data_IF_236807388397
#
_entry.id   IF_236807388397
#
_cell.length_a   1.000
_cell.length_b   1.000
_cell.length_c   1.000
_cell.angle_alpha   90.00
_cell.angle_beta   90.00
_cell.angle_gamma   90.00
#
_symmetry.space_group_name_H-M   'P 1'
#
loop_
_entity.id
_entity.type
_entity.pdbx_description
1 polymer ?
#
# COMPACT_ATOMS: atom_id res chain seq x y z
N UNK A 1 -3.03 -48.02 -51.53
CA UNK A 1 -2.36 -46.76 -52.11
C UNK A 1 -1.64 -45.92 -50.48
N UNK A 2 -0.73 -45.90 -50.97
CA UNK A 2 0.68 -45.34 -50.78
C UNK A 2 0.49 -43.85 -50.30
N UNK A 3 1.73 -43.21 -50.06
CA UNK A 3 2.54 -43.13 -49.16
C UNK A 3 2.91 -42.11 -48.02
N UNK A 4 3.23 -42.11 -46.64
CA UNK A 4 4.26 -42.98 -46.54
C UNK A 4 6.10 -42.34 -46.67
N UNK A 5 6.48 -41.22 -46.16
CA UNK A 5 7.94 -40.58 -46.02
C UNK A 5 7.66 -40.07 -44.60
N UNK A 6 8.84 -39.98 -43.98
CA UNK A 6 10.05 -40.01 -43.85
C UNK A 6 11.08 -39.03 -44.07
N UNK A 7 11.64 -38.60 -42.73
CA UNK A 7 13.03 -37.69 -42.61
C UNK A 7 12.79 -37.26 -40.82
N UNK A 8 13.76 -36.76 -40.28
CA UNK A 8 14.96 -37.50 -39.64
C UNK A 8 15.23 -36.86 -38.89
N UNK A 9 15.00 -37.42 -37.40
CA UNK A 9 16.22 -37.48 -36.25
C UNK A 9 17.97 -36.49 -36.87
N UNK A 10 18.06 -35.75 -36.04
CA UNK A 10 19.42 -35.07 -35.56
C UNK A 10 19.32 -35.03 -34.42
N UNK A 11 20.29 -35.55 -33.33
CA UNK A 11 20.35 -35.18 -31.86
C UNK A 11 21.39 -34.67 -32.10
N UNK A 12 21.41 -33.28 -31.28
CA UNK A 12 22.56 -32.05 -30.94
C UNK A 12 23.45 -31.87 -29.67
N UNK A 13 23.68 -32.81 -28.98
CA UNK A 13 23.84 -33.06 -27.31
C UNK A 13 25.76 -32.25 -27.45
N UNK A 14 25.93 -30.85 -26.96
CA UNK A 14 26.58 -30.10 -26.50
C UNK A 14 27.16 -29.92 -24.76
N UNK A 15 27.56 -31.24 -24.09
CA UNK A 15 28.21 -30.78 -23.14
C UNK A 15 29.49 -30.04 -23.03
N UNK A 16 29.61 -28.86 -23.26
CA UNK A 16 30.47 -28.46 -22.26
C UNK A 16 31.08 -28.19 -21.23
N UNK A 17 31.81 -28.96 -20.54
CA UNK A 17 32.39 -29.08 -19.54
C UNK A 17 33.81 -28.36 -19.50
N UNK A 18 33.39 -27.33 -19.33
CA UNK A 18 34.74 -26.26 -19.12
C UNK A 18 35.33 -26.19 -18.07
N UNK A 19 36.01 -27.22 -17.80
CA UNK A 19 37.01 -27.42 -16.42
C UNK A 19 38.15 -25.89 -16.80
N UNK A 20 39.04 -26.12 -15.66
CA UNK A 20 40.62 -24.68 -15.93
C UNK A 20 40.15 -23.17 -15.73
N UNK A 21 40.01 -22.76 -14.35
CA UNK A 21 41.16 -22.22 -14.05
C UNK A 21 40.55 -21.73 -12.63
N UNK A 22 41.55 -21.97 -11.91
CA UNK A 22 41.91 -21.78 -10.53
C UNK A 22 42.08 -20.24 -10.59
N UNK A 23 41.76 -19.14 -10.91
CA UNK A 23 42.42 -17.76 -10.19
C UNK A 23 41.18 -17.49 -9.23
N UNK A 24 42.03 -17.30 -7.79
CA UNK A 24 41.58 -16.97 -6.84
C UNK A 24 41.20 -15.30 -6.91
N UNK A 25 40.03 -14.93 -7.60
CA UNK A 25 39.94 -13.38 -7.58
C UNK A 25 38.67 -13.60 -6.86
N UNK A 26 39.00 -13.23 -5.24
CA UNK A 26 38.28 -12.82 -4.20
C UNK A 26 37.59 -11.37 -4.78
N UNK A 27 36.32 -11.45 -5.96
CA UNK A 27 35.49 -10.57 -5.64
C UNK A 27 34.58 -11.57 -4.80
N UNK A 28 33.78 -10.86 -3.86
CA UNK A 28 32.91 -11.33 -3.24
C UNK A 28 31.55 -10.20 -4.02
N UNK A 29 31.11 -11.52 -4.76
CA UNK A 29 30.01 -10.81 -5.68
C UNK A 29 28.84 -10.47 -4.47
N UNK A 30 28.83 -9.04 -4.30
CA UNK A 30 28.08 -8.42 -3.22
C UNK A 30 26.51 -8.76 -3.76
N UNK A 31 26.06 -9.82 -3.24
CA UNK A 31 24.53 -10.31 -3.32
C UNK A 31 23.51 -9.22 -2.72
N UNK A 32 22.91 -8.59 -3.87
CA UNK A 32 21.73 -8.15 -3.86
C UNK A 32 20.94 -8.64 -3.09
N UNK A 33 20.06 -8.12 -1.42
CA UNK A 33 18.90 -8.91 -0.70
C UNK A 33 17.94 -8.27 -1.49
N UNK A 34 17.11 -9.16 -1.96
CA UNK A 34 15.65 -8.68 -1.92
C UNK A 34 14.94 -8.41 -0.84
N UNK A 35 14.07 -7.13 -1.04
CA UNK A 35 13.33 -6.46 0.22
C UNK A 35 12.32 -7.30 1.02
N UNK A 36 11.94 -8.56 0.94
CA UNK A 36 11.52 -9.31 2.01
C UNK A 36 12.87 -10.63 2.41
N UNK A 37 14.18 -10.50 2.07
CA UNK A 37 15.43 -11.16 2.42
C UNK A 37 16.02 -9.67 3.62
N UNK A 38 15.86 -8.48 3.54
CA UNK A 38 16.30 -7.77 4.15
C UNK A 38 15.52 -7.48 5.44
N UNK A 39 14.19 -7.38 5.34
CA UNK A 39 12.96 -7.83 6.22
C UNK A 39 13.54 -9.10 7.06
N UNK A 40 13.19 -10.00 7.05
CA UNK A 40 13.75 -10.77 7.06
C UNK A 40 15.06 -11.07 8.00
N UNK A 41 16.12 -10.53 7.79
CA UNK A 41 17.54 -10.30 8.27
C UNK A 41 17.64 -9.97 9.44
N UNK A 42 16.73 -8.28 9.35
CA UNK A 42 16.49 -7.02 10.04
C UNK A 42 15.79 -8.00 11.26
N UNK A 43 14.93 -8.89 10.85
CA UNK A 43 14.22 -9.75 12.42
C UNK A 43 15.02 -10.92 13.04
N UNK A 44 15.75 -11.74 12.28
CA UNK A 44 16.62 -12.43 12.73
C UNK A 44 18.12 -12.08 13.42
N UNK A 45 18.17 -10.93 12.78
CA UNK A 45 19.43 -10.28 13.78
C UNK A 45 18.71 -9.40 15.07
N UNK A 46 17.42 -9.11 14.94
CA UNK A 46 17.42 -8.33 15.74
C UNK A 46 17.27 -6.73 15.73
N UNK A 47 18.22 -6.21 14.35
CA UNK A 47 19.04 -5.21 14.84
C UNK A 47 17.55 -4.33 14.36
N UNK A 48 16.96 -2.93 14.58
CA UNK A 48 16.45 -2.08 14.15
C UNK A 48 16.87 -1.21 13.13
N UNK A 49 18.37 -0.95 13.34
CA UNK A 49 18.60 -0.03 12.00
C UNK A 49 18.37 -0.48 10.36
N UNK A 50 18.94 -1.86 10.74
CA UNK A 50 18.10 -2.61 9.72
C UNK A 50 16.70 -2.01 9.12
N UNK A 51 16.07 -2.79 10.07
CA UNK A 51 14.54 -2.50 9.80
C UNK A 51 14.02 -0.86 9.33
N UNK A 52 15.06 -0.40 9.97
CA UNK A 52 14.70 1.35 9.40
C UNK A 52 15.65 1.24 8.27
N UNK A 53 16.61 0.76 7.57
CA UNK A 53 16.86 1.27 6.33
C UNK A 53 16.28 -0.18 5.17
N UNK A 54 15.49 -1.23 5.44
CA UNK A 54 14.24 -1.35 5.09
C UNK A 54 13.46 -0.71 4.44
N UNK A 55 12.34 0.30 5.41
CA UNK A 55 11.62 1.59 5.22
C UNK A 55 12.25 2.61 4.85
N UNK A 56 13.91 2.83 4.93
CA UNK A 56 13.98 3.79 3.97
C UNK A 56 14.03 3.84 2.51
N UNK A 57 14.70 2.60 2.14
CA UNK A 57 14.57 1.74 0.76
C UNK A 57 13.35 1.66 0.02
N UNK A 58 11.96 1.75 1.25
CA UNK A 58 11.30 1.72 0.56
C UNK A 58 10.63 3.07 0.00
N UNK A 59 10.75 4.05 1.45
CA UNK A 59 10.17 5.05 1.16
C UNK A 59 10.88 6.16 -0.16
N UNK A 60 11.96 5.70 -0.31
CA UNK A 60 13.10 6.09 -1.43
C UNK A 60 12.89 5.68 -2.82
N UNK A 61 12.07 4.48 -2.97
CA UNK A 61 10.90 4.19 -3.71
C UNK A 61 9.46 4.67 -3.97
N UNK A 62 9.32 5.29 -3.10
CA UNK A 62 7.97 5.79 -2.89
C UNK A 62 7.76 7.15 -3.39
N UNK A 63 8.17 7.68 -4.34
CA UNK A 63 7.55 9.04 -4.97
C UNK A 63 6.22 9.49 -5.00
N UNK A 64 5.92 10.21 -4.69
CA UNK A 64 3.75 11.13 -4.89
C UNK A 64 4.34 11.11 -6.16
N UNK A 65 3.11 11.36 -6.97
CA UNK A 65 2.76 11.62 -8.20
C UNK A 65 3.00 13.18 -8.13
N UNK A 66 3.77 13.74 -9.12
CA UNK A 66 3.54 15.24 -9.23
C UNK A 66 2.51 15.66 -9.75
N UNK A 67 1.95 17.28 -9.43
CA UNK A 67 1.09 18.17 -9.97
C UNK A 67 1.11 18.19 -11.35
N UNK A 68 2.18 17.69 -12.33
CA UNK A 68 1.78 17.35 -13.83
C UNK A 68 1.78 16.18 -14.40
N UNK A 69 2.31 15.30 -13.24
CA UNK A 69 1.30 13.76 -13.84
C UNK A 69 0.14 13.98 -13.34
N UNK A 70 -0.26 14.39 -11.85
CA UNK A 70 -1.92 14.35 -12.19
C UNK A 70 -2.26 15.35 -12.91
N UNK A 71 -2.63 16.31 -13.74
CA UNK A 71 -2.95 17.05 -14.65
C UNK A 71 -2.90 16.51 -16.07
N UNK A 72 -2.12 15.36 -16.03
CA UNK A 72 -1.89 14.86 -17.55
C UNK A 72 -3.43 13.45 -17.27
N UNK A 73 -3.58 13.19 -16.09
CA UNK A 73 -4.55 11.70 -16.01
C UNK A 73 -5.88 12.46 -16.74
N UNK A 74 -6.56 10.85 -17.24
CA UNK A 74 -7.51 11.44 -18.71
C UNK A 74 -8.56 12.14 -18.35
N UNK A 75 -8.76 11.84 -17.17
CA UNK A 75 -10.00 12.34 -16.68
C UNK A 75 -10.72 13.61 -15.62
N UNK A 76 -11.60 14.10 -15.13
CA UNK A 76 -11.46 15.12 -14.09
C UNK A 76 -11.53 14.28 -12.77
N UNK A 77 -12.43 13.13 -13.00
CA UNK A 77 -12.61 12.31 -11.92
C UNK A 77 -11.47 11.67 -11.47
N UNK A 78 -10.54 11.50 -12.07
CA UNK A 78 -9.17 10.78 -11.65
C UNK A 78 -8.86 12.24 -10.73
N UNK A 79 -8.35 13.23 -11.57
CA UNK A 79 -7.61 14.26 -10.77
C UNK A 79 -8.51 14.99 -9.51
N UNK A 80 -9.87 14.53 -9.39
CA UNK A 80 -10.29 14.92 -7.76
C UNK A 80 -10.49 13.63 -6.92
N UNK A 81 -10.54 12.58 -7.76
CA UNK A 81 -9.63 11.40 -6.48
C UNK A 81 -8.69 12.02 -5.89
N UNK A 82 -7.43 12.40 -6.66
CA UNK A 82 -6.07 12.73 -5.71
C UNK A 82 -6.45 13.72 -4.99
N UNK A 83 -7.06 15.01 -5.58
CA UNK A 83 -7.87 16.47 -5.00
C UNK A 83 -7.97 16.00 -2.82
N UNK A 84 -9.50 15.32 -3.41
CA UNK A 84 -9.97 14.77 -2.33
C UNK A 84 -9.47 13.79 -1.39
N UNK A 85 -8.15 12.95 -2.06
CA UNK A 85 -7.91 12.06 -1.09
C UNK A 85 -6.76 12.70 -0.18
N UNK A 86 -6.19 13.80 -1.13
CA UNK A 86 -5.20 14.53 -0.27
C UNK A 86 -5.34 15.37 0.88
N UNK A 87 -6.99 16.11 0.89
CA UNK A 87 -7.79 16.75 1.80
C UNK A 87 -8.15 16.06 2.76
N UNK A 88 -9.13 14.30 2.15
CA UNK A 88 -9.60 13.66 3.48
C UNK A 88 -8.13 13.04 4.39
N UNK A 89 -7.29 12.72 3.65
CA UNK A 89 -6.42 11.84 4.35
C UNK A 89 -5.23 12.18 5.13
N UNK A 90 -5.90 11.97 6.67
CA UNK A 90 -5.33 12.57 7.68
C UNK A 90 -5.25 11.24 8.81
N UNK A 91 -4.16 10.49 9.37
CA UNK A 91 -3.83 9.45 9.87
C UNK A 91 -3.85 9.86 11.37
N UNK A 92 -3.51 11.33 11.98
CA UNK A 92 -3.67 11.74 13.06
C UNK A 92 -4.30 12.17 13.82
N UNK A 93 -5.62 12.85 12.75
CA UNK A 93 -7.15 13.41 13.39
C UNK A 93 -8.06 12.70 13.48
N UNK A 94 -8.04 11.37 13.59
CA UNK A 94 -9.22 10.35 13.35
C UNK A 94 -10.49 10.70 13.94
N UNK A 95 -10.84 11.66 14.75
CA UNK A 95 -12.38 11.59 15.30
C UNK A 95 -12.76 12.81 14.48
N UNK A 96 -11.87 13.44 13.08
CA UNK A 96 -12.59 14.28 12.22
C UNK A 96 -13.56 13.00 11.14
N UNK A 97 -13.55 11.89 11.25
CA UNK A 97 -13.84 11.34 10.74
C UNK A 97 -15.81 10.32 11.63
N UNK A 98 -15.40 10.86 12.50
CA UNK A 98 -16.81 9.76 13.70
C UNK A 98 -16.24 9.70 14.83
N UNK A 99 -17.15 9.94 16.00
CA UNK A 99 -16.68 9.25 17.22
C UNK A 99 -16.98 8.16 17.31
N UNK A 100 -14.90 7.42 17.55
CA UNK A 100 -14.90 6.25 17.73
C UNK A 100 -14.82 5.57 19.67
N UNK A 101 -16.21 6.01 20.19
CA UNK A 101 -16.45 5.54 21.50
C UNK A 101 -16.61 4.25 21.38
N UNK A 102 -16.15 3.41 20.59
CA UNK A 102 -16.76 2.37 20.58
C UNK A 102 -15.52 1.19 20.71
N UNK A 103 -14.12 1.61 20.33
CA UNK A 103 -13.35 1.47 20.93
C UNK A 103 -11.83 2.30 21.66
N UNK A 104 -11.98 2.23 22.97
CA UNK A 104 -11.08 3.28 23.39
C UNK A 104 -9.64 2.31 23.77
N UNK A 105 -9.36 0.99 23.21
CA UNK A 105 -8.25 0.82 23.55
C UNK A 105 -7.24 0.79 22.98
N UNK A 106 -7.27 1.81 22.12
CA UNK A 106 -5.43 2.10 21.57
C UNK A 106 -5.86 3.90 21.16
N UNK A 107 -6.99 4.10 21.52
CA UNK A 107 -7.31 5.79 21.43
C UNK A 107 -6.89 6.74 20.11
N UNK A 108 -7.77 8.04 19.88
CA UNK A 108 -7.15 8.62 18.29
C UNK A 108 -5.96 8.78 18.26
N UNK A 109 -4.71 8.44 19.17
CA UNK A 109 -3.57 8.50 19.31
C UNK A 109 -2.39 7.54 18.83
N UNK A 110 -3.26 5.92 18.51
CA UNK A 110 -2.56 5.29 17.56
C UNK A 110 -1.26 5.11 16.80
N UNK A 111 -1.59 6.12 15.25
CA UNK A 111 -0.55 6.62 14.57
C UNK A 111 0.72 7.82 15.31
N UNK A 112 0.53 8.23 16.44
CA UNK A 112 1.07 9.64 16.64
C UNK A 112 2.67 9.58 16.37
N UNK A 113 3.26 8.52 17.08
CA UNK A 113 4.57 7.59 17.51
C UNK A 113 5.11 6.99 16.45
N UNK A 114 4.34 7.38 14.78
CA UNK A 114 4.58 6.46 13.82
C UNK A 114 5.57 7.38 12.81
N UNK A 115 7.22 6.94 12.64
CA UNK A 115 7.85 7.15 11.23
C UNK A 115 7.34 7.41 10.06
N UNK A 116 7.23 5.89 9.62
CA UNK A 116 6.87 5.10 8.01
C UNK A 116 4.93 5.04 8.22
N UNK A 117 4.47 5.97 7.27
CA UNK A 117 2.92 5.85 7.33
C UNK A 117 2.74 5.41 5.70
N UNK A 118 2.46 4.32 5.98
CA UNK A 118 1.90 3.01 5.03
C UNK A 118 0.32 3.74 3.82
N UNK A 119 0.46 3.95 2.71
CA UNK A 119 -0.69 4.80 1.98
C UNK A 119 -0.74 3.51 1.07
N UNK A 120 -2.15 3.26 0.49
CA UNK A 120 -2.67 2.48 -0.33
C UNK A 120 -1.75 3.31 -1.74
N UNK A 121 -1.77 1.90 -2.64
CA UNK A 121 -1.25 2.06 -3.82
C UNK A 121 -2.58 1.85 -4.84
N UNK A 122 -3.44 1.83 -4.47
CA UNK A 122 -4.84 1.72 -5.14
C UNK A 122 -5.80 2.18 -4.73
N UNK A 123 -6.67 2.96 -5.54
CA UNK A 123 -7.98 3.40 -4.82
C UNK A 123 -9.30 2.79 -6.18
N UNK A 124 -10.48 2.83 -5.82
CA UNK A 124 -12.03 2.38 -6.42
C UNK A 124 -12.08 3.84 -6.70
N UNK A 125 -12.95 4.30 -8.15
CA UNK A 125 -13.00 5.11 -8.86
C UNK A 125 -14.16 4.92 -9.20
N UNK A 126 -15.79 5.08 -8.71
CA UNK A 126 -16.73 5.29 -8.79
C UNK A 126 -17.10 6.34 -9.98
N UNK A 127 -17.98 6.30 -10.69
CA UNK A 127 -18.66 7.41 -11.23
C UNK A 127 -20.05 7.44 -12.42
N UNK A 128 -20.99 8.07 -12.60
CA UNK A 128 -22.24 7.61 -13.29
C UNK A 128 -23.09 6.95 -12.68
N UNK A 129 -23.72 7.25 -11.14
CA UNK A 129 -24.80 6.90 -10.35
C UNK A 129 -24.57 5.46 -10.18
N UNK A 130 -23.37 4.67 -9.74
CA UNK A 130 -22.30 3.59 -9.56
C UNK A 130 -22.73 2.75 -10.79
N UNK A 131 -22.86 2.96 -12.20
CA UNK A 131 -22.51 2.17 -13.30
C UNK A 131 -21.10 2.10 -13.74
N UNK A 132 -20.41 3.10 -13.84
CA UNK A 132 -18.72 2.83 -14.24
C UNK A 132 -17.83 2.90 -12.93
N UNK A 133 -17.25 1.72 -12.50
CA UNK A 133 -16.08 1.64 -11.69
C UNK A 133 -14.48 1.20 -12.50
N UNK A 134 -13.59 1.99 -12.11
CA UNK A 134 -12.73 1.93 -12.23
C UNK A 134 -11.73 1.72 -11.27
N UNK A 135 -10.28 1.40 -11.17
CA UNK A 135 -9.28 1.49 -10.39
C UNK A 135 -7.84 2.00 -10.89
N UNK A 136 -7.77 2.81 -10.16
CA UNK A 136 -6.50 3.68 -10.00
C UNK A 136 -5.44 2.83 -9.52
N UNK A 137 -4.77 2.38 -10.33
CA UNK A 137 -3.55 1.15 -9.90
C UNK A 137 -2.31 2.50 -10.20
N UNK A 138 -1.08 2.10 -8.81
CA UNK A 138 -0.36 3.27 -8.72
C UNK A 138 -0.62 4.50 -8.60
N UNK A 139 -2.22 4.51 -8.08
CA UNK A 139 -2.03 5.71 -6.57
C UNK A 139 -0.95 6.01 -5.92
N UNK A 140 -0.84 7.37 -6.13
CA UNK A 140 0.25 7.54 -5.41
C UNK A 140 0.22 9.32 -4.91
N UNK A 141 -0.62 9.34 -4.33
CA UNK A 141 -0.95 11.06 -3.82
C UNK A 141 -0.49 11.63 -2.20
N UNK A 142 -0.33 13.16 -2.97
CA UNK A 142 1.16 13.74 -2.05
C UNK A 142 0.13 13.85 -0.82
N UNK A 143 0.41 13.49 0.26
CA UNK A 143 -0.10 13.31 1.61
C UNK A 143 0.82 14.37 2.27
N UNK A 144 0.51 15.36 2.83
CA UNK A 144 1.38 16.80 3.26
C UNK A 144 1.18 16.32 4.92
N UNK A 145 1.96 15.67 5.62
CA UNK A 145 1.54 15.43 6.96
C UNK A 145 3.34 15.92 7.84
N UNK A 146 3.87 17.11 8.31
CA UNK A 146 4.93 17.28 8.40
C UNK A 146 5.72 16.30 9.60
N UNK A 147 7.01 16.15 8.64
CA UNK A 147 7.92 15.27 9.46
C UNK A 147 7.92 13.78 9.53
N UNK A 148 6.62 13.42 8.51
CA UNK A 148 6.30 11.90 8.64
C UNK A 148 7.20 11.12 7.18
N UNK A 149 7.26 10.24 7.09
CA UNK A 149 8.11 9.70 5.89
C UNK A 149 6.43 8.57 4.92
N UNK A 150 6.66 8.57 3.56
CA UNK A 150 5.35 8.19 3.23
C UNK A 150 5.42 6.93 2.36
N UNK A 151 4.85 5.71 2.74
CA UNK A 151 5.24 4.34 1.70
C UNK A 151 4.30 3.66 1.01
N UNK A 152 4.14 3.79 -0.13
CA UNK A 152 3.12 3.12 -0.95
C UNK A 152 3.08 1.57 -0.96
N UNK A 153 1.96 1.27 -0.33
CA UNK A 153 1.70 -0.51 -0.51
C UNK A 153 1.21 -0.87 -1.92
N UNK A 154 2.54 -1.14 -2.92
CA UNK A 154 2.53 -1.77 -3.79
C UNK A 154 1.53 -3.08 -3.68
N UNK A 155 1.36 -4.19 -4.28
CA UNK A 155 1.00 -5.65 -4.32
C UNK A 155 2.67 -6.33 -4.22
N UNK A 156 3.56 -5.84 -4.35
CA UNK A 156 5.10 -6.54 -3.79
C UNK A 156 4.96 -6.18 -2.43
N UNK A 157 4.88 -5.16 -1.62
CA UNK A 157 5.13 -4.74 -0.33
C UNK A 157 4.03 -5.57 0.80
N UNK A 158 2.62 -5.59 -0.10
CA UNK A 158 1.80 -5.95 0.32
C UNK A 158 1.97 -7.80 0.45
N UNK A 159 2.89 -8.03 -0.57
CA UNK A 159 2.71 -9.82 -0.11
C UNK A 159 4.44 -9.58 0.61
N UNK A 160 5.46 -8.97 0.49
CA UNK A 160 6.06 -8.83 1.20
C UNK A 160 5.76 -8.54 3.25
N UNK A 161 4.87 -8.00 3.35
CA UNK A 161 4.64 -7.68 4.72
C UNK A 161 3.56 -9.20 5.14
N UNK A 162 3.10 -9.50 3.88
CA UNK A 162 2.96 -11.22 4.76
C UNK A 162 2.83 -12.22 4.55
N UNK A 163 3.80 -12.11 3.25
CA UNK A 163 4.55 -13.19 3.53
C UNK A 163 5.75 -13.21 5.07
N UNK A 164 5.84 -12.01 5.47
CA UNK A 164 6.70 -12.11 6.73
C UNK A 164 5.85 -12.36 8.18
N UNK A 165 4.19 -12.13 8.19
CA UNK A 165 3.86 -11.98 9.20
C UNK A 165 2.52 -13.94 8.88
N UNK A 166 3.08 -14.76 7.90
CA UNK A 166 2.46 -15.68 7.66
C UNK A 166 1.68 -16.54 8.04
N UNK A 167 0.85 -17.00 7.87
CA UNK A 167 -0.38 -18.39 8.77
C UNK A 167 0.61 -19.78 9.05
N UNK A 168 1.56 -19.65 8.20
CA UNK A 168 2.62 -21.03 8.71
C UNK A 168 3.28 -20.84 10.04
N UNK A 169 3.46 -19.91 10.53
CA UNK A 169 4.43 -19.44 11.78
C UNK A 169 3.52 -20.03 12.55
N UNK A 170 3.93 -19.93 13.97
CA UNK A 170 3.35 -20.42 15.14
C UNK A 170 2.46 -18.85 15.88
N UNK A 171 1.31 -18.88 15.94
CA UNK A 171 0.83 -17.47 17.03
C UNK A 171 1.98 -16.83 17.67
N UNK A 172 3.02 -17.40 18.48
CA UNK A 172 4.26 -16.66 19.19
C UNK A 172 5.17 -15.74 18.03
N UNK A 173 5.17 -16.89 16.84
CA UNK A 173 6.13 -15.78 16.50
C UNK A 173 5.54 -15.07 15.19
N UNK A 174 4.22 -15.23 14.89
CA UNK A 174 3.76 -14.31 14.12
C UNK A 174 3.63 -13.32 15.15
N UNK A 175 3.28 -12.77 16.40
CA UNK A 175 3.16 -11.61 17.65
C UNK A 175 4.74 -10.90 17.70
N UNK A 176 6.09 -11.76 17.80
CA UNK A 176 6.95 -11.04 17.87
C UNK A 176 7.42 -10.46 16.18
N UNK A 177 7.19 -10.74 15.50
CA UNK A 177 7.37 -10.34 13.95
C UNK A 177 6.41 -9.31 13.99
N UNK A 178 4.96 -8.73 13.96
CA UNK A 178 4.39 -8.27 14.57
C UNK A 178 4.72 -6.76 15.16
N UNK A 179 4.96 -7.20 16.46
CA UNK A 179 5.90 -6.68 17.45
C UNK A 179 6.89 -5.82 16.68
N UNK A 180 7.80 -6.55 16.29
CA UNK A 180 8.85 -6.24 15.53
C UNK A 180 8.78 -4.97 14.72
N UNK A 181 8.14 -5.45 13.49
CA UNK A 181 7.37 -4.39 12.31
C UNK A 181 7.08 -2.94 12.59
N UNK A 182 6.07 -2.89 14.08
CA UNK A 182 5.89 -1.89 14.68
C UNK A 182 6.67 -0.87 15.41
N UNK A 183 7.74 -1.02 15.42
CA UNK A 183 8.74 0.00 16.16
C UNK A 183 9.02 1.11 14.75
N UNK A 184 8.31 1.13 14.06
CA UNK A 184 8.34 2.33 12.71
C UNK A 184 7.40 2.86 11.89
N UNK A 185 6.31 1.57 11.64
CA UNK A 185 5.45 1.75 11.42
C UNK A 185 4.10 1.18 12.42
N UNK A 186 3.16 1.14 12.01
CA UNK A 186 1.77 0.73 13.03
C UNK A 186 0.86 0.11 12.10
N UNK A 187 0.99 -1.45 11.97
CA UNK A 187 -0.06 -2.21 10.87
C UNK A 187 -0.98 -2.77 12.56
N UNK A 188 -2.44 -3.08 11.40
CA UNK A 188 -3.22 -3.80 12.56
C UNK A 188 -3.66 -4.48 12.28
N UNK A 189 -4.11 -5.70 13.14
CA UNK A 189 -4.62 -7.03 12.94
C UNK A 189 -6.18 -6.86 12.53
N UNK A 190 -6.37 -7.66 11.14
CA UNK A 190 -7.50 -8.27 10.91
C UNK A 190 -8.98 -8.17 12.18
N UNK A 191 -10.04 -7.78 12.39
CA UNK A 191 -11.07 -8.13 13.36
C UNK A 191 -11.54 -9.46 13.32
N UNK A 192 -11.64 -10.61 12.14
CA UNK A 192 -11.92 -11.72 11.91
C UNK A 192 -10.44 -12.54 11.44
N UNK A 193 -9.89 -11.60 10.28
CA UNK A 193 -8.72 -12.46 9.61
C UNK A 193 -7.77 -11.27 8.65
N UNK A 194 -6.21 -11.75 8.70
CA UNK A 194 -5.63 -11.22 7.98
C UNK A 194 -4.65 -10.12 8.95
N UNK A 195 -4.39 -9.12 8.15
CA UNK A 195 -4.18 -7.55 8.45
C UNK A 195 -4.69 -6.48 7.61
N UNK A 196 -4.30 -5.29 8.54
CA UNK A 196 -4.70 -4.14 8.24
C UNK A 196 -2.92 -3.46 7.84
N UNK A 197 -2.23 -3.54 6.62
CA UNK A 197 -1.33 -2.86 6.49
C UNK A 197 -0.97 -1.44 6.25
N UNK A 198 -2.35 -0.46 5.51
CA UNK A 198 -2.07 0.77 5.55
C UNK A 198 -2.53 1.49 6.51
N UNK A 199 -1.75 2.56 7.24
CA UNK A 199 -2.35 3.31 8.34
C UNK A 199 -3.57 3.98 7.65
N UNK A 200 -4.50 4.20 8.99
CA UNK A 200 -6.09 4.24 8.27
C UNK A 200 -5.90 5.88 8.50
N UNK A 201 -6.85 7.12 8.14
CA UNK A 201 -7.83 6.23 7.29
C UNK A 201 -7.87 5.47 5.92
N UNK A 202 -8.36 4.10 5.38
CA UNK A 202 -7.80 3.22 4.48
C UNK A 202 -9.66 4.10 3.70
N UNK A 203 -9.35 4.64 2.34
CA UNK A 203 -10.37 4.58 1.49
C UNK A 203 -10.18 4.00 0.76
N UNK A 204 -11.73 3.30 0.82
CA UNK A 204 -12.10 1.79 -0.32
C UNK A 204 -12.27 2.77 -1.79
N UNK A 205 -12.91 3.84 -1.95
CA UNK A 205 -13.16 4.30 -2.74
C UNK A 205 -14.12 5.92 -2.91
N UNK A 206 -13.74 6.63 -4.07
CA UNK A 206 -14.70 7.23 -4.09
C UNK A 206 -15.53 8.05 -5.58
N UNK A 207 -16.91 8.16 -5.06
CA UNK A 207 -17.94 8.20 -6.14
C UNK A 207 -18.50 9.48 -6.64
N UNK A 208 -18.08 9.80 -7.24
CA UNK A 208 -18.80 10.85 -8.19
C UNK A 208 -20.44 11.03 -8.21
N UNK A 209 -20.97 11.95 -8.30
CA UNK A 209 -22.19 12.36 -8.84
C UNK A 209 -22.22 12.44 -10.86
N UNK A 210 -22.95 12.77 -11.23
CA UNK A 210 -23.11 13.21 -12.47
C UNK A 210 -22.34 14.51 -13.11
N UNK A 211 -22.43 15.48 -12.03
CA UNK A 211 -22.12 17.03 -12.18
C UNK A 211 -20.81 17.25 -11.57
N UNK A 212 -19.99 16.24 -11.41
CA UNK A 212 -18.78 16.27 -10.39
C UNK A 212 -18.93 17.74 -9.25
N UNK A 213 -20.13 17.81 -9.09
CA UNK A 213 -20.22 18.90 -7.66
C UNK A 213 -20.35 18.22 -6.39
N UNK A 214 -19.97 16.42 -6.97
CA UNK A 214 -20.81 16.12 -5.05
C UNK A 214 -19.89 14.77 -5.07
N UNK A 215 -19.37 14.23 -4.37
CA UNK A 215 -18.52 12.74 -3.97
C UNK A 215 -18.51 11.98 -2.74
N UNK A 216 -18.64 11.29 -2.47
CA UNK A 216 -18.59 10.13 -1.38
C UNK A 216 -17.52 9.46 -1.37
N UNK A 217 -17.10 9.12 -0.07
CA UNK A 217 -16.14 8.78 0.32
C UNK A 217 -16.10 7.79 1.24
N UNK A 218 -16.06 6.48 0.35
CA UNK A 218 -16.48 5.13 1.56
C UNK A 218 -14.79 4.76 2.25
N UNK A 219 -14.77 4.70 3.44
CA UNK A 219 -13.26 4.90 4.00
C UNK A 219 -13.66 3.43 5.19
N UNK A 220 -12.70 3.06 6.21
CA UNK A 220 -12.31 2.31 7.01
C UNK A 220 -11.03 3.30 8.27
N UNK A 221 -11.43 2.97 9.38
CA UNK A 221 -10.69 3.05 10.47
C UNK A 221 -10.57 1.91 11.46
N UNK A 222 -9.59 1.06 11.38
CA UNK A 222 -9.29 0.17 12.30
C UNK A 222 -10.41 -0.76 12.04
N UNK A 223 -11.23 -1.43 13.13
CA UNK A 223 -12.20 -2.47 12.19
C UNK A 223 -14.16 -1.17 12.47
N UNK A 224 -14.16 -0.27 11.98
CA UNK A 224 -15.04 0.95 12.12
C UNK A 224 -15.11 1.26 10.66
N UNK A 225 -16.01 1.27 10.06
CA UNK A 225 -15.92 1.91 8.34
C UNK A 225 -17.37 2.91 8.43
N UNK A 226 -16.74 3.94 7.45
CA UNK A 226 -17.77 5.44 7.40
C UNK A 226 -17.73 5.40 6.00
N UNK A 227 -18.34 6.51 5.59
CA UNK A 227 -18.91 7.17 4.66
C UNK A 227 -18.27 9.22 4.73
N UNK A 228 -18.40 10.02 4.03
CA UNK A 228 -18.13 10.96 4.19
C UNK A 228 -18.76 11.67 2.74
N UNK A 229 -19.24 13.11 3.01
CA UNK A 229 -19.61 13.87 1.76
C UNK A 229 -18.91 15.04 1.10
N UNK A 230 -18.59 15.32 0.22
CA UNK A 230 -17.87 16.23 -0.09
C UNK A 230 -18.66 17.10 -1.17
N UNK A 231 -18.36 18.38 -1.11
CA UNK A 231 -18.79 19.44 -2.29
C UNK A 231 -17.95 20.09 -3.34
N UNK A 232 -18.05 20.50 -4.13
CA UNK A 232 -17.24 20.86 -4.93
C UNK A 232 -17.75 22.58 -5.11
N UNK A 233 -16.68 23.12 -4.65
CA UNK A 233 -16.98 25.01 -4.53
C UNK A 233 -16.88 25.57 -5.74
N UNK A 234 -18.01 25.35 -6.78
CA UNK A 234 -17.68 26.14 -8.35
C UNK A 234 -16.83 27.54 -8.38
N UNK A 235 -16.44 28.15 -7.45
CA UNK A 235 -16.14 29.34 -7.49
C UNK A 235 -14.30 29.09 -7.12
N UNK A 236 -13.97 28.28 -6.79
CA UNK A 236 -12.79 28.15 -5.88
C UNK A 236 -12.10 26.94 -6.24
N UNK A 237 -12.96 25.76 -7.25
CA UNK A 237 -12.14 24.68 -7.79
C UNK A 237 -11.81 23.65 -6.57
N UNK A 238 -12.17 23.68 -4.89
CA UNK A 238 -11.95 23.23 -4.14
C UNK A 238 -13.07 22.12 -3.80
N UNK A 239 -12.88 21.00 -3.42
CA UNK A 239 -13.28 20.01 -2.81
C UNK A 239 -13.46 20.35 -1.14
N UNK A 240 -14.82 20.24 -0.66
CA UNK A 240 -15.17 20.64 0.91
C UNK A 240 -15.73 19.63 1.62
N UNK A 241 -15.34 19.11 2.15
CA UNK A 241 -16.05 18.24 3.45
C UNK A 241 -17.18 18.45 4.32
N UNK A 242 -18.54 18.05 3.58
CA UNK A 242 -19.52 18.54 4.53
C UNK A 242 -19.99 17.62 5.46
N UNK A 243 -19.80 16.70 5.61
CA UNK A 243 -20.01 15.29 6.97
C UNK A 243 -19.19 14.00 6.82
N UNK A 244 -18.87 13.70 7.71
CA UNK A 244 -18.23 12.41 7.87
C UNK A 244 -19.14 11.54 9.13
N UNK A 245 -18.90 10.48 8.94
CA UNK A 245 -19.99 9.53 10.23
C UNK A 245 -19.94 7.53 9.88
N UNK A 246 -19.07 7.09 11.16
CA UNK A 246 -18.79 5.63 11.03
C UNK A 246 -20.49 5.30 10.80
N UNK A 247 -20.50 4.10 10.07
CA UNK A 247 -21.55 3.55 9.79
C UNK A 247 -21.80 2.19 9.87
N UNK A 248 -20.50 1.64 9.77
CA UNK A 248 -20.24 -0.40 10.61
C UNK A 248 -19.18 -0.29 11.01
N UNK A 249 -19.18 -1.86 11.28
CA UNK A 249 -18.24 -2.09 12.41
C UNK A 249 -18.19 -3.51 11.99
N UNK A 250 -16.27 -4.06 11.27
CA UNK A 250 -16.60 -5.55 10.94
C UNK A 250 -16.33 -6.49 11.71
#
# INVERSE_FOLDING_TARGET
MKYLQKLNLQILLIASISLFSCSDNNDSEKTILTQSELLLNAYKTNSTEKLHSFFEEWESLSVPKTNEEIQSEPTEQIRATYRIFEQFYDPFSLNQYGDSTRYPEVGNEFYKDTEFIVVQNRINLTFDNYQVTEYITDFRPKCNLDNHKFVYLTDEYEKILKDFLDDQLSWEEVWKRYEFLNKYTKISPGHWFGWHFETHPKVYGIDFNYGLDSARVDFRIRYEGGEATFENSTTENSWELQESHLTWIE
#
